data_IF_137156296322
#
_entry.id   IF_137156296322
#
_cell.length_a   1.000
_cell.length_b   1.000
_cell.length_c   1.000
_cell.angle_alpha   90.00
_cell.angle_beta   90.00
_cell.angle_gamma   90.00
#
_symmetry.space_group_name_H-M   'P 1'
#
loop_
_entity.id
_entity.type
_entity.pdbx_description
1 polymer ?
#
# COMPACT_ATOMS: atom_id res chain seq x y z
N UNK A 1 -3.58 21.16 11.93
CA UNK A 1 -2.51 20.54 11.06
C UNK A 1 -2.69 19.05 10.76
N UNK A 2 -2.95 18.78 9.52
CA UNK A 2 -2.89 17.84 8.28
C UNK A 2 -1.69 17.14 8.69
N UNK A 3 -1.82 15.12 9.10
CA UNK A 3 -0.89 14.39 8.73
C UNK A 3 -1.45 13.31 7.22
N UNK A 4 -0.16 12.84 7.21
CA UNK A 4 -0.73 11.85 6.11
C UNK A 4 0.06 10.53 6.34
N UNK A 5 -0.44 9.25 6.56
CA UNK A 5 -0.22 8.12 6.73
C UNK A 5 -0.21 7.03 5.67
N UNK A 6 0.98 6.38 5.15
CA UNK A 6 0.85 5.54 4.02
C UNK A 6 1.02 4.40 4.89
N UNK A 7 -0.09 3.15 4.87
CA UNK A 7 0.51 1.80 5.65
C UNK A 7 0.36 0.85 4.13
N UNK A 8 1.31 0.23 4.28
CA UNK A 8 1.37 -1.21 3.56
C UNK A 8 0.73 -1.87 3.69
N UNK A 9 0.01 -2.50 3.12
CA UNK A 9 -0.57 -3.81 3.43
C UNK A 9 -0.25 -4.92 2.40
N UNK A 10 -0.03 -6.28 3.16
CA UNK A 10 0.10 -7.26 2.04
C UNK A 10 -1.10 -8.39 2.19
N UNK A 11 -0.97 -8.95 0.87
CA UNK A 11 -2.57 -9.87 0.74
C UNK A 11 -1.80 -11.03 1.45
N UNK A 12 -3.18 -12.09 2.59
CA UNK A 12 -2.97 -12.72 2.85
C UNK A 12 -4.08 -14.26 2.44
N UNK A 13 -3.75 -14.95 1.48
CA UNK A 13 -4.54 -15.39 0.80
C UNK A 13 -5.17 -16.55 1.72
N UNK A 14 -3.96 -17.31 2.69
CA UNK A 14 -4.76 -18.25 3.74
C UNK A 14 -6.17 -17.70 4.32
N UNK A 15 -5.66 -15.94 4.82
CA UNK A 15 -6.60 -15.86 5.92
C UNK A 15 -7.84 -14.82 5.16
N UNK A 16 -7.32 -14.57 3.54
CA UNK A 16 -8.28 -13.78 2.71
C UNK A 16 -8.61 -12.29 3.48
N UNK A 17 -7.48 -11.92 3.74
CA UNK A 17 -7.50 -10.83 4.36
C UNK A 17 -6.22 -9.94 4.04
N UNK A 18 -5.77 -8.88 4.42
CA UNK A 18 -4.91 -7.55 3.94
C UNK A 18 -4.13 -7.83 5.36
N UNK A 19 -2.72 -8.04 5.51
CA UNK A 19 -2.83 -7.30 6.81
C UNK A 19 -1.28 -6.26 6.76
N UNK A 20 -1.35 -5.54 7.78
CA UNK A 20 -0.26 -4.38 7.55
C UNK A 20 1.03 -4.67 8.19
N UNK A 21 1.96 -4.73 6.86
CA UNK A 21 3.41 -4.66 6.91
C UNK A 21 4.36 -3.23 7.66
N UNK A 22 3.75 -2.39 7.28
CA UNK A 22 4.63 -1.43 7.66
C UNK A 22 3.80 -0.10 7.26
N UNK A 23 4.29 1.02 7.91
CA UNK A 23 3.49 2.24 8.03
C UNK A 23 4.30 3.48 7.49
N UNK A 24 4.59 4.49 7.13
CA UNK A 24 5.12 5.40 6.18
C UNK A 24 4.62 6.70 6.79
N UNK A 25 5.31 7.47 6.76
CA UNK A 25 4.82 9.48 7.24
C UNK A 25 4.87 9.80 5.56
N UNK A 26 5.67 9.02 4.66
CA UNK A 26 5.30 9.97 3.29
C UNK A 26 5.44 8.66 2.12
N UNK A 27 5.16 9.05 0.80
CA UNK A 27 5.08 8.39 0.14
C UNK A 27 5.69 7.43 -0.80
N UNK A 28 7.15 8.53 -1.09
CA UNK A 28 8.00 7.97 -1.57
C UNK A 28 8.83 6.62 -0.75
N UNK A 29 8.70 6.61 0.49
CA UNK A 29 9.42 6.23 1.41
C UNK A 29 8.57 4.65 1.31
N UNK A 30 7.17 5.06 1.44
CA UNK A 30 6.07 3.75 1.15
C UNK A 30 6.26 3.04 -0.05
N UNK A 31 6.50 3.73 -1.13
CA UNK A 31 6.63 3.40 -2.44
C UNK A 31 8.10 2.25 -2.11
N UNK A 32 9.14 3.05 -1.80
CA UNK A 32 10.25 2.07 -1.76
C UNK A 32 9.98 0.56 -1.13
N UNK A 33 9.49 0.88 0.11
CA UNK A 33 9.09 -0.64 0.97
C UNK A 33 8.39 -1.35 -0.27
N UNK A 34 7.32 -0.90 -0.73
CA UNK A 34 6.17 -1.65 -1.46
C UNK A 34 7.43 -2.35 -2.56
N UNK A 35 7.83 -1.71 -3.36
CA UNK A 35 8.98 -2.19 -4.10
C UNK A 35 9.93 -3.35 -3.66
N UNK A 36 10.57 -3.08 -2.67
CA UNK A 36 11.62 -3.82 -2.37
C UNK A 36 10.55 -5.04 -1.79
N UNK A 37 9.80 -5.39 -1.23
CA UNK A 37 8.71 -6.23 -0.85
C UNK A 37 8.36 -7.23 -1.61
N UNK A 38 7.90 -6.49 -2.89
CA UNK A 38 7.78 -7.38 -3.63
C UNK A 38 9.01 -8.08 -4.99
N UNK A 39 9.63 -7.63 -4.72
CA UNK A 39 10.91 -8.05 -5.35
C UNK A 39 11.59 -9.39 -4.51
N UNK A 40 11.55 -9.05 -2.47
CA UNK A 40 11.56 -10.30 -2.38
C UNK A 40 10.71 -11.18 -2.09
N UNK A 41 9.43 -10.86 -2.46
CA UNK A 41 8.40 -11.85 -2.69
C UNK A 41 8.37 -12.51 -4.11
N UNK A 42 9.31 -12.46 -4.99
CA UNK A 42 9.41 -12.71 -6.39
C UNK A 42 7.68 -12.76 -7.06
N UNK A 43 7.48 -11.02 -6.79
CA UNK A 43 6.47 -10.74 -7.51
C UNK A 43 4.84 -11.45 -7.67
N UNK A 44 4.87 -12.24 -6.39
CA UNK A 44 4.06 -13.62 -6.46
C UNK A 44 2.87 -13.43 -5.36
N UNK A 45 3.05 -12.19 -4.56
CA UNK A 45 2.22 -11.90 -3.75
C UNK A 45 1.79 -10.24 -3.96
N UNK A 46 0.69 -10.30 -3.62
CA UNK A 46 -0.54 -8.97 -3.82
C UNK A 46 -0.19 -7.71 -2.36
N UNK A 47 0.50 -6.25 -3.00
CA UNK A 47 0.13 -5.28 -1.79
C UNK A 47 -0.13 -4.68 -2.54
N UNK A 48 -0.87 -3.25 -1.10
CA UNK A 48 -1.38 -2.35 -1.72
C UNK A 48 -1.34 -1.34 -0.35
N UNK A 49 -1.40 0.31 -0.91
CA UNK A 49 -0.27 1.37 0.15
C UNK A 49 -2.01 1.99 0.15
N UNK A 50 -2.27 2.00 1.33
CA UNK A 50 -3.54 2.83 1.72
C UNK A 50 -3.23 4.45 2.50
N UNK A 51 -3.62 5.32 1.96
CA UNK A 51 -3.06 6.53 2.81
C UNK A 51 -4.34 6.85 3.56
N UNK A 52 -4.20 7.50 4.61
CA UNK A 52 -4.86 8.09 5.72
C UNK A 52 -4.52 9.40 6.10
N UNK A 53 -5.62 10.56 6.28
CA UNK A 53 -5.20 11.72 6.50
C UNK A 53 -6.00 12.31 7.59
N UNK A 54 -5.29 12.84 8.66
CA UNK A 54 -6.07 12.88 9.90
C UNK A 54 -6.06 14.05 9.94
N UNK A 55 -7.13 14.64 10.68
CA UNK A 55 -7.52 14.03 11.57
C UNK A 55 -8.82 13.64 10.85
N UNK A 56 -9.71 13.23 9.52
CA UNK A 56 -10.30 12.44 8.58
C UNK A 56 -9.35 10.70 9.36
N UNK A 57 -11.11 10.07 8.94
CA UNK A 57 -10.64 8.57 9.46
C UNK A 57 -10.53 7.63 8.06
N UNK A 58 -10.74 8.44 7.33
CA UNK A 58 -11.33 8.00 5.90
C UNK A 58 -9.74 7.15 5.42
N UNK A 59 -9.71 6.16 4.64
CA UNK A 59 -8.33 5.51 4.43
C UNK A 59 -8.79 5.62 2.88
N UNK A 60 -7.85 5.46 1.53
CA UNK A 60 -8.20 5.44 0.38
C UNK A 60 -6.94 4.46 -0.38
N UNK A 61 -7.14 3.81 -1.06
CA UNK A 61 -6.09 3.22 -1.60
C UNK A 61 -5.68 3.85 -2.71
N UNK A 62 -4.10 4.33 -2.60
CA UNK A 62 -3.38 5.04 -3.54
C UNK A 62 -2.34 4.43 -4.37
N UNK A 63 -1.94 2.62 -4.11
CA UNK A 63 -1.05 2.05 -5.12
C UNK A 63 -1.83 0.91 -4.33
N UNK A 64 -1.44 -0.44 -6.02
CA UNK A 64 -1.31 -1.48 -5.42
C UNK A 64 -0.87 -2.28 -6.53
N UNK A 65 -0.10 -3.35 -5.81
CA UNK A 65 0.64 -4.12 -6.87
C UNK A 65 -0.09 -5.58 -6.79
N UNK A 66 -0.23 -5.97 -7.99
CA UNK A 66 -0.51 -7.58 -8.33
C UNK A 66 0.00 -8.39 -9.17
N UNK A 67 0.33 -9.77 -9.06
CA UNK A 67 1.10 -10.42 -10.09
C UNK A 67 0.55 -10.26 -11.36
N UNK A 68 -0.67 -10.65 -11.41
CA UNK A 68 -1.32 -10.30 -13.19
C UNK A 68 -1.00 -8.57 -13.40
N UNK A 69 -1.00 -8.01 -13.17
CA UNK A 69 -1.05 -6.57 -13.54
C UNK A 69 0.25 -5.58 -12.76
N UNK A 70 1.08 -6.23 -12.16
CA UNK A 70 2.09 -4.95 -11.45
C UNK A 70 1.48 -4.04 -10.77
N UNK A 71 2.02 -2.95 -11.13
CA UNK A 71 2.38 -1.94 -10.08
C UNK A 71 1.08 -0.78 -10.76
N UNK A 72 -0.02 -0.17 -10.14
CA UNK A 72 -0.81 0.37 -10.40
C UNK A 72 -0.46 1.65 -9.20
N UNK A 73 -1.20 2.89 -9.86
CA UNK A 73 -1.33 4.01 -8.78
C UNK A 73 -2.36 4.48 -9.34
N UNK A 74 -3.36 4.53 -8.05
CA UNK A 74 -4.66 5.54 -8.46
C UNK A 74 -5.11 6.52 -7.84
N UNK A 75 -4.88 7.12 -8.63
CA UNK A 75 -4.87 8.69 -8.74
C UNK A 75 -6.04 9.50 -7.74
N UNK A 76 -5.97 10.19 -7.01
CA UNK A 76 -6.87 10.80 -6.35
C UNK A 76 -7.49 11.43 -7.21
N UNK A 77 -9.21 11.23 -6.53
CA UNK A 77 -10.29 11.93 -7.90
C UNK A 77 -10.29 13.62 -7.15
N UNK A 78 -10.94 14.18 -8.24
CA UNK A 78 -10.76 15.76 -8.06
C UNK A 78 -12.69 16.11 -7.88
#
# INVERSE_FOLDING_TARGET
MTHYYYRVQRWNASAATWHDVNCFSTLPHALKYLRLQTEIEGNKVSYRILCRRTPSFEEVVFARYTPEQGYEYLPEEK
#
